data_IF_295209663123
#
_entry.id   IF_295209663123
#
_cell.length_a   1.000
_cell.length_b   1.000
_cell.length_c   1.000
_cell.angle_alpha   90.00
_cell.angle_beta   90.00
_cell.angle_gamma   90.00
#
_symmetry.space_group_name_H-M   'P 1'
#
loop_
_entity.id
_entity.type
_entity.pdbx_description
1 polymer ?
#
# COMPACT_ATOMS: atom_id res chain seq x y z
N UNK A 1 -0.07 10.58 -9.77
CA UNK A 1 -0.01 9.72 -8.68
C UNK A 1 -0.26 10.66 -7.99
N UNK A 2 -0.75 9.59 -6.28
CA UNK A 2 -1.66 9.95 -5.75
C UNK A 2 -0.93 9.45 -4.30
N UNK A 3 -0.86 10.35 -3.16
CA UNK A 3 0.26 9.79 -1.84
C UNK A 3 -0.81 9.57 -0.90
N UNK A 4 -1.30 8.63 -0.33
CA UNK A 4 -2.44 8.64 0.91
C UNK A 4 -1.09 8.44 2.03
N UNK A 5 -0.66 9.35 2.84
CA UNK A 5 -0.28 8.99 4.36
C UNK A 5 -1.30 8.47 5.52
N UNK A 6 -0.99 7.21 5.93
CA UNK A 6 -2.02 6.64 6.70
C UNK A 6 -1.75 7.22 8.43
N UNK A 7 -2.69 8.10 9.07
CA UNK A 7 -2.55 8.55 9.93
C UNK A 7 -3.04 7.35 11.16
N UNK A 8 -2.44 7.95 12.96
CA UNK A 8 -3.12 7.05 13.84
C UNK A 8 -3.92 6.41 13.65
N UNK A 9 -5.15 7.67 13.45
CA UNK A 9 -6.88 7.41 13.39
C UNK A 9 -6.95 6.62 12.38
N UNK A 10 -6.26 6.20 11.41
CA UNK A 10 -6.89 5.83 10.34
C UNK A 10 -6.97 4.24 9.95
N UNK A 11 -8.01 3.68 10.04
CA UNK A 11 -8.15 2.47 10.12
C UNK A 11 -7.73 1.38 8.59
N UNK A 12 -7.58 -0.09 8.27
CA UNK A 12 -8.03 -0.21 7.00
C UNK A 12 -9.06 -0.04 6.14
N UNK A 13 -10.58 0.52 7.03
CA UNK A 13 -11.46 0.95 6.18
C UNK A 13 -11.58 2.26 6.20
N UNK A 14 -10.94 3.19 6.37
CA UNK A 14 -10.50 4.60 6.25
C UNK A 14 -9.92 4.78 4.69
N UNK A 15 -8.52 3.92 5.11
CA UNK A 15 -7.86 3.36 3.94
C UNK A 15 -8.17 2.96 2.50
N UNK A 16 -9.32 1.96 2.90
CA UNK A 16 -10.13 1.41 1.66
C UNK A 16 -10.98 2.47 0.62
N UNK A 17 -11.61 3.59 2.01
CA UNK A 17 -12.79 4.14 1.26
C UNK A 17 -11.52 5.41 0.71
N UNK A 18 -10.34 5.67 0.97
CA UNK A 18 -9.97 6.49 0.31
C UNK A 18 -9.38 6.49 -1.42
N UNK A 19 -8.96 4.25 -1.08
CA UNK A 19 -8.48 3.95 -2.22
C UNK A 19 -9.59 3.69 -3.23
N UNK A 20 -10.97 3.66 -2.55
CA UNK A 20 -12.15 3.15 -3.31
C UNK A 20 -12.41 4.77 -4.31
N UNK A 21 -11.79 6.04 -4.07
CA UNK A 21 -11.97 7.58 -4.13
C UNK A 21 -10.83 7.72 -5.14
N UNK A 22 -9.93 6.91 -5.56
CA UNK A 22 -8.84 7.46 -6.31
C UNK A 22 -8.54 6.52 -7.74
N UNK A 23 -10.06 6.80 -8.61
CA UNK A 23 -10.49 5.97 -9.66
C UNK A 23 -9.15 5.98 -10.69
N UNK A 24 -8.75 5.09 -11.31
CA UNK A 24 -7.85 5.19 -12.52
C UNK A 24 -6.65 5.93 -12.05
N UNK A 25 -5.90 6.12 -10.81
CA UNK A 25 -4.81 7.08 -10.35
C UNK A 25 -3.52 5.70 -10.38
N UNK A 26 -2.42 6.28 -10.32
CA UNK A 26 -1.53 5.42 -9.50
C UNK A 26 -1.38 5.82 -8.07
N UNK A 27 -1.63 5.19 -6.71
CA UNK A 27 -1.47 5.23 -5.56
C UNK A 27 -0.19 4.78 -4.92
N UNK A 28 0.61 5.91 -4.16
CA UNK A 28 1.45 5.47 -3.21
C UNK A 28 1.06 5.17 -1.52
N UNK A 29 0.68 4.38 -0.97
CA UNK A 29 0.42 4.06 0.53
C UNK A 29 1.45 4.50 1.34
N UNK A 30 1.61 5.42 2.19
CA UNK A 30 2.37 5.24 3.11
C UNK A 30 2.26 5.03 4.46
N UNK A 31 2.53 3.87 5.50
CA UNK A 31 2.57 3.46 6.86
C UNK A 31 3.31 3.99 7.46
N UNK A 32 3.50 5.26 8.37
CA UNK A 32 4.70 5.55 9.11
C UNK A 32 4.43 4.73 10.05
N UNK A 33 6.15 4.73 11.26
CA UNK A 33 6.25 4.30 12.47
C UNK A 33 4.94 4.71 13.38
N UNK A 34 5.23 5.87 13.53
CA UNK A 34 4.12 6.29 14.62
C UNK A 34 2.43 5.60 14.61
N UNK A 35 2.30 5.07 13.54
CA UNK A 35 0.90 4.65 13.33
C UNK A 35 0.77 3.49 14.62
N UNK A 36 0.46 3.75 15.65
CA UNK A 36 0.13 3.14 17.25
C UNK A 36 -0.72 1.77 16.83
N UNK A 37 -1.99 1.67 16.11
CA UNK A 37 -2.33 0.46 15.90
C UNK A 37 -3.09 0.12 14.92
N UNK A 38 -3.12 -1.12 14.10
CA UNK A 38 -3.61 -2.01 12.85
C UNK A 38 -2.34 -2.59 12.29
N UNK A 39 -2.76 -3.00 11.07
CA UNK A 39 -1.94 -3.48 10.18
C UNK A 39 -1.09 -4.61 10.46
N UNK A 40 -1.49 -5.21 11.72
CA UNK A 40 -0.58 -6.44 12.01
C UNK A 40 -1.04 -7.63 11.59
N UNK A 41 -2.16 -7.58 10.61
CA UNK A 41 -2.26 -8.77 10.78
C UNK A 41 -2.44 -9.09 8.45
N UNK A 42 -2.34 -10.13 7.79
CA UNK A 42 -1.91 -9.69 6.57
C UNK A 42 -3.61 -9.59 5.57
N UNK A 43 -4.69 -9.54 6.14
CA UNK A 43 -6.21 -9.09 6.37
C UNK A 43 -5.99 -7.70 5.87
N UNK A 44 -5.61 -6.79 6.90
CA UNK A 44 -5.67 -5.76 6.64
C UNK A 44 -4.79 -4.67 5.81
N UNK A 45 -3.97 -5.84 5.27
CA UNK A 45 -3.38 -5.07 3.66
C UNK A 45 -4.37 -6.04 2.51
N UNK A 46 -4.82 -7.57 2.35
CA UNK A 46 -5.46 -7.79 1.66
C UNK A 46 -6.81 -7.40 1.12
N UNK A 47 -7.44 -6.66 1.94
CA UNK A 47 -8.44 -5.99 1.63
C UNK A 47 -8.13 -4.93 0.70
N UNK A 48 -7.26 -4.16 1.04
CA UNK A 48 -6.79 -3.12 -0.02
C UNK A 48 -6.02 -3.47 -1.48
N UNK A 49 -5.19 -4.82 -1.24
CA UNK A 49 -4.64 -5.48 -2.76
C UNK A 49 -5.89 -5.99 -3.50
N UNK A 50 -7.16 -6.45 -3.24
CA UNK A 50 -7.96 -6.69 -3.70
C UNK A 50 -9.12 -5.42 -4.32
N UNK A 51 -9.12 -4.55 -3.68
CA UNK A 51 -9.62 -3.24 -4.11
C UNK A 51 -8.91 -2.87 -5.19
N UNK A 52 -7.52 -2.69 -4.73
CA UNK A 52 -6.26 -2.05 -6.02
C UNK A 52 -6.49 -3.26 -7.49
N UNK A 53 -6.86 -4.12 -7.41
CA UNK A 53 -6.91 -5.40 -8.26
C UNK A 53 -8.35 -5.13 -9.08
N UNK A 54 -9.67 -5.24 -8.60
CA UNK A 54 -10.75 -4.63 -8.57
C UNK A 54 -10.74 -3.63 -9.73
N UNK A 55 -10.10 -2.55 -8.86
CA UNK A 55 -10.16 -0.95 -9.24
C UNK A 55 -8.95 -0.90 -10.56
N UNK A 56 -8.27 -2.06 -11.40
CA UNK A 56 -6.78 -1.37 -11.99
C UNK A 56 -6.23 -0.34 -11.29
N UNK A 57 -5.87 -0.64 -10.02
CA UNK A 57 -4.93 0.64 -9.48
C UNK A 57 -3.19 0.25 -9.56
N UNK A 58 -2.45 1.34 -10.10
CA UNK A 58 -1.05 1.16 -9.91
C UNK A 58 -0.70 1.38 -8.27
N UNK A 59 -0.67 0.78 -7.76
CA UNK A 59 -0.57 0.42 -6.13
C UNK A 59 0.70 0.03 -5.77
N UNK A 60 1.46 0.80 -5.13
CA UNK A 60 2.62 0.22 -4.10
C UNK A 60 2.11 0.93 -2.45
N UNK A 61 3.35 0.42 -1.33
CA UNK A 61 3.08 0.96 0.25
C UNK A 61 4.68 1.48 0.21
N UNK A 62 4.94 2.00 0.79
CA UNK A 62 6.29 2.36 1.62
C UNK A 62 5.85 1.68 3.41
N UNK A 63 6.22 1.01 3.94
CA UNK A 63 6.69 0.48 5.50
C UNK A 63 7.55 0.84 5.99
N UNK A 64 7.53 1.66 6.90
CA UNK A 64 8.90 2.19 7.78
C UNK A 64 8.93 0.64 8.24
N UNK A 65 8.61 -0.06 9.18
CA UNK A 65 8.80 -1.02 10.19
C UNK A 65 8.58 -2.19 9.22
N UNK A 66 9.89 -2.95 9.29
CA UNK A 66 10.46 -4.18 8.87
C UNK A 66 9.50 -5.36 9.33
N UNK A 67 8.87 -5.40 10.67
CA UNK A 67 8.02 -6.45 10.51
C UNK A 67 6.36 -6.58 10.05
N UNK A 68 5.67 -4.83 9.95
CA UNK A 68 4.64 -4.96 9.40
C UNK A 68 5.17 -5.15 8.00
N UNK A 69 6.33 -4.89 7.36
CA UNK A 69 6.40 -4.87 5.91
C UNK A 69 6.52 -6.35 5.75
N UNK A 70 7.22 -7.12 6.47
CA UNK A 70 7.11 -8.82 6.03
C UNK A 70 5.31 -8.86 6.24
N UNK A 71 4.35 -8.99 6.98
CA UNK A 71 3.18 -9.23 7.07
C UNK A 71 2.32 -8.51 5.88
N UNK A 72 2.52 -7.24 5.26
CA UNK A 72 2.14 -6.76 3.80
C UNK A 72 2.86 -7.65 2.51
N UNK A 73 3.71 -8.17 2.58
CA UNK A 73 4.66 -8.57 1.59
C UNK A 73 3.75 -10.04 1.18
N UNK A 74 3.80 -10.57 2.96
CA UNK A 74 2.70 -12.15 2.81
C UNK A 74 1.01 -11.78 1.84
N UNK A 75 0.80 -10.79 2.11
CA UNK A 75 -0.78 -10.08 1.70
C UNK A 75 -0.40 -9.92 0.17
N UNK A 76 0.96 -10.07 -0.44
CA UNK A 76 0.95 -9.82 -2.24
C UNK A 76 1.27 -8.46 -2.77
N UNK A 77 1.06 -7.40 -1.81
CA UNK A 77 1.04 -6.09 -1.93
C UNK A 77 2.94 -5.59 -2.72
N UNK A 78 3.04 -5.05 -3.47
CA UNK A 78 4.37 -3.96 -3.73
C UNK A 78 4.61 -3.15 -2.58
N UNK A 79 6.03 -3.83 -1.94
CA UNK A 79 6.21 -3.14 -0.82
C UNK A 79 7.78 -2.58 -0.94
N UNK A 80 7.95 -1.01 -0.63
CA UNK A 80 9.05 -0.30 -0.56
C UNK A 80 9.30 0.03 0.63
N UNK A 81 10.42 0.61 1.43
CA UNK A 81 11.09 0.79 2.90
C UNK A 81 11.12 2.14 2.47
N UNK A 82 11.74 2.93 1.55
CA UNK A 82 11.09 4.37 1.56
C UNK A 82 10.74 5.03 0.80
N UNK A 83 9.80 6.23 0.84
CA UNK A 83 9.36 6.60 -0.30
C UNK A 83 10.29 6.89 -1.14
N UNK A 84 11.76 7.23 -0.81
CA UNK A 84 12.97 7.48 -2.37
C UNK A 84 12.69 6.49 -2.64
N UNK A 85 12.86 5.28 -2.85
CA UNK A 85 12.91 3.69 -3.32
C UNK A 85 11.73 3.29 -4.49
N UNK A 86 10.45 4.23 -3.36
CA UNK A 86 9.40 3.97 -4.71
C UNK A 86 9.13 4.79 -5.51
N UNK A 87 9.45 6.16 -5.41
CA UNK A 87 10.14 7.04 -6.25
C UNK A 87 11.01 6.54 -7.09
N UNK A 88 11.96 6.21 -7.13
CA UNK A 88 13.29 6.25 -8.15
C UNK A 88 12.82 4.26 -8.79
N UNK A 89 11.76 3.82 -8.24
CA UNK A 89 11.62 2.79 -8.83
C UNK A 89 10.46 3.02 -10.02
N UNK A 90 9.72 4.12 -9.66
CA UNK A 90 8.96 4.52 -10.70
C UNK A 90 9.19 5.27 -11.58
N UNK A 91 10.39 6.01 -11.33
CA UNK A 91 10.87 6.83 -12.45
C UNK A 91 11.71 6.01 -13.08
N UNK A 92 11.83 4.77 -13.23
CA UNK A 92 12.99 3.51 -13.99
C UNK A 92 11.86 2.63 -14.84
N UNK A 93 11.02 2.50 -14.55
CA UNK A 93 9.85 1.64 -14.73
C UNK A 93 8.64 2.38 -15.55
N UNK A 94 8.14 3.49 -14.72
CA UNK A 94 6.98 3.83 -15.35
C UNK A 94 5.80 3.45 -14.60
N UNK A 95 6.29 2.58 -14.01
CA UNK A 95 4.67 1.68 -12.93
C UNK A 95 5.01 1.34 -11.77
N UNK A 96 4.26 1.22 -10.62
CA UNK A 96 4.74 0.13 -9.56
C UNK A 96 4.84 -1.59 -10.00
N UNK A 97 5.20 -1.97 -9.46
CA UNK A 97 5.27 -3.49 -9.62
C UNK A 97 3.31 -4.06 -9.54
N UNK A 98 3.24 -5.22 -10.23
CA UNK A 98 2.15 -5.60 -10.11
C UNK A 98 2.34 -6.14 -8.54
N UNK A 99 0.48 -6.18 -8.27
CA UNK A 99 0.27 -7.15 -7.38
C UNK A 99 0.08 -8.55 -7.16
N UNK A 100 0.72 -9.22 -6.76
CA UNK A 100 0.93 -10.73 -6.38
C UNK A 100 -0.25 -11.37 -5.86
N UNK A 101 -1.03 -11.81 -6.89
CA UNK A 101 -2.15 -12.93 -6.43
C UNK A 101 -1.35 -13.60 -5.44
N UNK A 102 -1.86 -14.04 -4.13
CA UNK A 102 -1.47 -14.73 -3.39
C UNK A 102 -2.31 -16.20 -3.28
N UNK A 103 -2.14 -17.34 -4.37
CA UNK A 103 -2.93 -18.43 -4.54
C UNK A 103 -3.23 -19.15 -3.13
#
# INVERSE_FOLDING_TARGET
MKTITIRETDDRYTVRELLRRADGERVLVILPWSTDEGWQHPLDYEIQRRLAEHKHLEMAWVIEDPWRRNVARKAGLPIFSSEGDALEYLSRHGTFPPVKATS
#
